data_IF_064756221902
#
_entry.id   IF_064756221902
#
_cell.length_a   1.000
_cell.length_b   1.000
_cell.length_c   1.000
_cell.angle_alpha   90.00
_cell.angle_beta   90.00
_cell.angle_gamma   90.00
#
_symmetry.space_group_name_H-M   'P 1'
#
loop_
_entity.id
_entity.type
_entity.pdbx_description
1 polymer ?
#
# COMPACT_ATOMS: atom_id res chain seq x y z
N UNK A 1 10.82 -0.43 -7.76
CA UNK A 1 9.62 -0.19 -7.02
C UNK A 1 9.79 0.88 -8.58
N UNK A 2 9.89 1.99 -8.43
CA UNK A 2 9.85 2.78 -9.40
C UNK A 2 10.20 2.44 -10.90
N UNK A 3 10.68 1.40 -11.08
CA UNK A 3 10.95 1.07 -12.56
C UNK A 3 9.74 0.09 -12.91
N UNK A 4 8.85 -0.55 -11.81
CA UNK A 4 7.27 -1.41 -12.25
C UNK A 4 6.40 0.07 -12.30
N UNK A 5 6.37 0.61 -11.72
CA UNK A 5 5.56 2.03 -11.79
C UNK A 5 5.60 2.52 -13.74
N UNK A 6 6.99 2.85 -13.70
CA UNK A 6 7.29 3.38 -15.22
C UNK A 6 7.24 2.41 -16.27
N UNK A 7 7.51 1.11 -15.60
CA UNK A 7 6.92 0.18 -17.01
C UNK A 7 5.57 0.13 -17.02
N UNK A 8 4.51 -0.17 -15.92
CA UNK A 8 3.73 0.30 -15.99
C UNK A 8 2.45 1.15 -16.35
N UNK A 9 3.76 2.34 -16.40
CA UNK A 9 2.73 3.60 -16.63
C UNK A 9 3.16 3.66 -18.68
N UNK A 10 4.49 3.26 -19.24
CA UNK A 10 4.66 3.55 -20.17
C UNK A 10 4.12 2.74 -21.48
N UNK A 11 4.41 0.66 -21.18
CA UNK A 11 3.96 -0.08 -21.86
C UNK A 11 2.64 -0.75 -21.73
N UNK A 12 2.29 -0.51 -20.83
CA UNK A 12 0.61 -1.50 -20.57
C UNK A 12 -0.25 0.01 -20.92
N UNK A 13 -1.28 -1.02 -21.55
CA UNK A 13 -2.19 -0.46 -21.97
C UNK A 13 -2.98 0.11 -21.77
N UNK A 14 -3.49 -1.20 -21.02
CA UNK A 14 -4.58 -1.07 -20.24
C UNK A 14 -4.63 -0.22 -18.79
N UNK A 15 -3.69 -0.29 -18.54
CA UNK A 15 -3.32 0.73 -17.66
C UNK A 15 -3.05 2.39 -17.63
N UNK A 16 -2.32 2.76 -18.55
CA UNK A 16 -2.14 3.75 -19.35
C UNK A 16 -3.07 4.40 -19.55
N UNK A 17 -4.59 3.88 -20.30
CA UNK A 17 -5.64 4.29 -20.82
C UNK A 17 -6.82 4.32 -19.42
N UNK A 18 -6.91 3.46 -18.41
CA UNK A 18 -7.15 3.87 -17.02
C UNK A 18 -6.73 4.96 -16.55
N UNK A 19 -5.65 5.45 -16.38
CA UNK A 19 -5.01 6.06 -15.12
C UNK A 19 -5.59 7.50 -16.34
N UNK A 20 -5.42 7.58 -17.87
CA UNK A 20 -5.81 8.95 -18.65
C UNK A 20 -7.56 8.88 -18.70
N UNK A 21 -8.61 8.07 -18.97
CA UNK A 21 -9.85 7.94 -18.43
C UNK A 21 -10.50 8.78 -17.57
N UNK A 22 -9.63 8.39 -16.02
CA UNK A 22 -9.91 8.48 -14.59
C UNK A 22 -9.46 9.81 -14.05
N UNK A 23 -8.56 10.48 -15.22
CA UNK A 23 -8.02 11.81 -14.21
C UNK A 23 -8.90 12.74 -13.97
N UNK A 24 -9.85 13.05 -14.56
CA UNK A 24 -11.21 14.03 -14.27
C UNK A 24 -12.60 13.39 -13.19
N UNK A 25 -12.21 12.41 -12.92
CA UNK A 25 -13.21 11.53 -11.79
C UNK A 25 -12.88 10.85 -11.05
N UNK A 26 -11.08 11.22 -10.54
CA UNK A 26 -10.88 10.95 -9.07
C UNK A 26 -11.28 11.60 -8.03
N UNK A 27 -11.50 10.57 -6.95
CA UNK A 27 -12.27 11.77 -5.62
C UNK A 27 -11.05 10.86 -4.55
N UNK A 28 -10.82 11.98 -4.08
CA UNK A 28 -10.00 11.73 -2.73
C UNK A 28 -10.69 11.35 -1.69
N UNK A 29 -10.38 10.03 -0.97
CA UNK A 29 -11.44 9.50 -0.08
C UNK A 29 -11.56 11.00 0.98
N UNK A 30 -12.47 10.74 2.03
CA UNK A 30 -13.39 11.78 3.34
C UNK A 30 -11.76 12.18 3.89
N UNK A 31 -10.66 10.75 3.97
CA UNK A 31 -9.87 11.63 4.88
C UNK A 31 -8.69 10.87 4.39
N UNK A 32 -7.55 11.09 4.18
CA UNK A 32 -6.08 10.37 4.08
C UNK A 32 -5.29 10.91 5.01
N UNK A 33 -4.16 9.91 5.08
CA UNK A 33 -2.57 10.64 5.81
C UNK A 33 -1.98 11.56 4.81
N UNK A 34 -1.38 12.83 5.15
CA UNK A 34 -0.59 13.90 4.52
C UNK A 34 0.89 13.38 5.41
N UNK A 35 1.33 12.64 4.58
CA UNK A 35 2.90 12.05 5.07
C UNK A 35 4.31 12.75 4.08
N UNK A 36 4.31 14.44 3.60
CA UNK A 36 4.73 14.94 3.10
C UNK A 36 5.97 15.57 4.16
N UNK A 37 5.72 15.26 5.10
CA UNK A 37 6.87 15.85 6.20
C UNK A 37 6.94 14.70 7.80
N UNK A 38 7.88 15.17 8.22
CA UNK A 38 7.96 14.04 9.43
C UNK A 38 6.73 13.84 10.91
N UNK A 39 6.04 15.23 10.64
CA UNK A 39 5.07 15.16 10.95
C UNK A 39 3.95 15.05 10.05
N UNK A 40 3.30 13.37 10.19
CA UNK A 40 2.12 13.07 9.46
C UNK A 40 0.65 13.99 10.34
N UNK A 41 -0.29 13.60 9.35
CA UNK A 41 -1.04 13.89 9.82
C UNK A 41 -2.74 13.64 9.42
N UNK A 42 -3.92 13.35 9.72
CA UNK A 42 -4.77 12.81 9.24
C UNK A 42 -5.28 14.32 8.47
N UNK A 43 -5.36 14.20 6.89
CA UNK A 43 -5.99 15.77 5.89
C UNK A 43 -7.38 15.24 5.98
N UNK A 44 -8.40 16.65 5.95
CA UNK A 44 -9.64 16.48 4.77
C UNK A 44 -9.67 17.00 3.72
N UNK A 45 -9.36 16.44 2.85
CA UNK A 45 -9.41 16.70 1.17
C UNK A 45 -10.67 17.46 0.97
N UNK A 46 -10.75 18.72 0.30
CA UNK A 46 -11.55 19.70 -0.51
C UNK A 46 -12.56 18.29 -1.45
N UNK A 47 -13.79 18.96 -1.36
CA UNK A 47 -14.29 17.86 -2.31
C UNK A 47 -14.03 17.90 -4.13
N UNK A 48 -13.38 19.19 -4.14
CA UNK A 48 -12.80 19.53 -5.26
C UNK A 48 -11.66 19.10 -5.71
N UNK A 49 -10.60 17.86 -4.29
CA UNK A 49 -9.32 17.32 -4.92
C UNK A 49 -9.41 16.15 -5.56
N UNK A 50 -7.85 16.05 -6.17
CA UNK A 50 -7.83 14.73 -7.35
C UNK A 50 -6.93 14.10 -7.13
N UNK A 51 -5.92 14.46 -6.00
CA UNK A 51 -4.62 14.09 -5.74
C UNK A 51 -4.73 12.54 -5.64
N UNK A 52 -3.31 12.17 -6.06
CA UNK A 52 -3.45 10.89 -6.24
C UNK A 52 -3.05 10.70 -4.55
N UNK A 53 -3.26 9.34 -4.25
CA UNK A 53 -2.89 8.71 -2.73
C UNK A 53 -2.24 6.96 -3.13
N UNK A 54 -1.94 6.42 -2.06
CA UNK A 54 -1.42 5.11 -1.62
C UNK A 54 -2.82 4.33 -1.09
N UNK A 55 -2.99 3.65 -0.93
CA UNK A 55 -4.12 2.49 -0.22
C UNK A 55 -3.33 1.50 0.31
N UNK A 56 -3.36 1.25 1.76
CA UNK A 56 -2.85 0.02 2.21
C UNK A 56 -3.38 -1.13 2.62
N UNK A 57 -3.55 -2.05 2.32
CA UNK A 57 -4.23 -3.76 2.51
C UNK A 57 -3.51 -4.73 3.36
N UNK A 58 -3.34 -4.74 4.90
CA UNK A 58 -2.71 -5.32 5.85
C UNK A 58 -3.68 -5.95 6.99
N UNK A 59 -3.11 -6.53 7.56
CA UNK A 59 -3.30 -7.36 8.96
C UNK A 59 -3.71 -6.03 10.28
N UNK A 60 -4.42 -6.16 10.72
CA UNK A 60 -4.72 -5.04 12.32
C UNK A 60 -3.60 -6.02 13.04
N UNK A 61 -3.83 -7.03 12.97
CA UNK A 61 -3.37 -7.89 14.00
C UNK A 61 -4.21 -8.46 15.30
N UNK A 62 -4.10 -9.03 16.65
CA UNK A 62 -5.17 -9.31 17.48
C UNK A 62 -5.26 -8.53 18.65
N UNK A 63 -4.63 -7.53 18.71
CA UNK A 63 -4.09 -6.07 19.53
C UNK A 63 -5.09 -5.76 19.38
N UNK A 64 -4.53 -3.69 20.30
CA UNK A 64 -5.52 -2.84 19.69
C UNK A 64 -4.69 -2.02 18.88
N UNK A 65 -5.44 -1.84 17.67
CA UNK A 65 -4.08 -1.32 16.58
C UNK A 65 -4.27 0.26 17.04
N UNK A 66 -3.24 0.79 16.26
CA UNK A 66 -2.90 2.19 16.70
C UNK A 66 -4.46 2.86 15.38
N UNK A 67 -5.29 3.68 15.41
CA UNK A 67 -6.66 3.75 15.04
C UNK A 67 -6.83 5.20 15.80
N UNK A 68 -7.51 5.69 14.28
CA UNK A 68 -8.33 6.90 14.87
C UNK A 68 -9.71 6.46 15.93
N UNK A 69 -10.08 7.57 16.76
CA UNK A 69 -11.36 7.64 17.49
C UNK A 69 -12.16 8.85 17.71
N UNK A 70 -13.33 9.04 18.26
CA UNK A 70 -13.60 10.34 18.52
C UNK A 70 -13.27 11.28 19.37
N UNK A 71 -11.81 10.35 20.42
CA UNK A 71 -11.47 11.08 21.42
C UNK A 71 -9.85 11.78 20.97
N UNK A 72 -9.35 11.13 19.71
CA UNK A 72 -8.37 11.19 19.11
C UNK A 72 -7.69 12.06 17.87
N UNK A 73 -9.45 12.44 17.20
CA UNK A 73 -9.29 12.69 15.55
C UNK A 73 -8.39 14.08 15.87
N UNK A 74 -9.36 15.30 16.85
CA UNK A 74 -8.23 16.59 16.96
C UNK A 74 -7.06 16.36 16.85
N UNK A 75 -6.77 15.27 17.68
CA UNK A 75 -5.09 15.04 17.67
C UNK A 75 -4.35 14.61 16.15
N UNK A 76 -4.84 13.56 15.88
CA UNK A 76 -4.51 12.99 14.53
C UNK A 76 -4.51 14.20 13.67
N UNK A 77 -5.58 15.33 13.72
CA UNK A 77 -5.70 16.15 12.61
C UNK A 77 -4.69 17.09 12.90
N UNK A 78 -4.26 17.30 13.56
CA UNK A 78 -3.04 18.20 13.80
C UNK A 78 -1.55 18.15 13.46
N UNK A 79 -1.66 16.06 14.42
CA UNK A 79 0.11 15.84 14.47
C UNK A 79 -0.08 14.21 14.55
N UNK A 80 0.30 13.53 13.97
CA UNK A 80 0.53 11.82 14.14
C UNK A 80 2.17 11.58 14.05
N UNK A 81 2.93 11.41 15.16
CA UNK A 81 4.39 11.49 15.33
C UNK A 81 4.61 9.73 14.60
N UNK A 82 5.26 9.78 13.43
CA UNK A 82 5.85 8.59 12.88
C UNK A 82 6.41 7.47 13.82
N UNK A 83 6.96 7.74 15.00
CA UNK A 83 7.37 7.38 15.69
C UNK A 83 6.44 6.03 16.56
N UNK A 84 5.26 6.90 16.81
CA UNK A 84 4.06 6.41 17.70
C UNK A 84 3.20 5.47 16.40
N UNK A 85 3.69 5.45 15.20
CA UNK A 85 2.94 4.11 14.58
C UNK A 85 3.46 2.87 14.81
N UNK A 86 2.41 1.94 14.81
CA UNK A 86 3.44 0.40 14.53
C UNK A 86 4.50 0.01 13.56
N UNK A 87 5.37 -0.52 13.82
CA UNK A 87 6.70 -0.44 12.68
C UNK A 87 6.39 -0.82 11.40
N UNK A 88 5.23 -1.88 11.04
CA UNK A 88 5.10 -1.79 9.73
C UNK A 88 4.57 -0.31 9.09
N UNK A 89 3.69 0.16 9.50
CA UNK A 89 3.03 1.55 9.26
C UNK A 89 4.19 2.87 8.95
N UNK A 90 5.14 2.37 9.95
CA UNK A 90 6.36 3.15 10.22
C UNK A 90 6.88 3.08 8.44
N UNK A 91 7.17 1.59 8.17
CA UNK A 91 7.97 1.46 6.73
C UNK A 91 6.64 1.94 5.47
N UNK A 92 5.33 1.62 5.48
CA UNK A 92 4.13 1.59 5.02
C UNK A 92 4.62 3.55 4.49
N UNK A 93 4.71 4.58 5.17
CA UNK A 93 5.05 6.16 5.30
C UNK A 93 6.02 6.01 4.34
N UNK A 94 7.47 5.50 5.03
CA UNK A 94 8.54 5.62 4.36
C UNK A 94 8.36 5.19 2.95
N UNK A 95 7.96 4.17 2.46
CA UNK A 95 8.12 3.47 1.38
C UNK A 95 6.69 4.59 0.31
N UNK A 96 5.79 5.01 0.78
CA UNK A 96 5.18 5.88 0.27
C UNK A 96 5.26 7.31 0.11
N UNK A 97 6.65 7.72 0.50
CA UNK A 97 7.47 8.69 0.60
C UNK A 97 8.35 8.59 -0.86
N UNK A 98 8.98 7.25 -0.46
CA UNK A 98 10.21 6.85 -1.55
C UNK A 98 9.35 7.19 -3.09
N UNK A 99 8.38 6.37 -3.06
CA UNK A 99 7.50 6.34 -4.36
C UNK A 99 7.09 8.13 -4.97
N UNK A 100 7.44 8.99 -4.01
CA UNK A 100 6.97 9.94 -4.85
C UNK A 100 5.36 10.68 -4.17
N UNK A 101 4.83 9.84 -3.67
CA UNK A 101 3.27 10.32 -3.12
C UNK A 101 3.00 10.98 -1.95
N UNK A 102 2.41 11.58 -1.87
CA UNK A 102 1.98 12.98 -0.27
C UNK A 102 0.71 12.01 0.52
N UNK A 103 0.26 11.31 -0.35
CA UNK A 103 -1.47 10.98 0.44
C UNK A 103 -1.34 9.35 0.60
N UNK A 104 -1.73 8.77 1.97
CA UNK A 104 -1.77 7.64 2.32
C UNK A 104 -2.73 7.20 2.98
N UNK A 105 -3.76 6.40 2.50
CA UNK A 105 -5.19 5.70 2.78
C UNK A 105 -4.62 4.84 3.94
N UNK A 106 -5.07 4.52 5.27
CA UNK A 106 -5.10 3.72 6.07
C UNK A 106 -6.47 3.23 6.48
N UNK A 107 -7.08 2.32 6.50
CA UNK A 107 -8.47 2.29 7.25
C UNK A 107 -8.59 2.78 8.78
N UNK A 108 -7.53 1.95 9.74
CA UNK A 108 -7.94 2.38 10.63
C UNK A 108 -7.23 3.54 11.32
N UNK A 109 -6.88 4.66 11.02
CA UNK A 109 -6.18 5.69 10.94
C UNK A 109 -7.47 6.36 9.73
N UNK A 110 -8.38 6.43 9.00
CA UNK A 110 -8.74 7.14 7.95
C UNK A 110 -10.31 7.03 7.88
N UNK A 111 -10.99 6.06 9.17
CA UNK A 111 -12.13 5.94 9.52
C UNK A 111 -12.55 6.33 10.96
N UNK A 112 -13.17 6.57 11.20
CA UNK A 112 -13.32 6.61 12.89
C UNK A 112 -14.21 5.56 13.60
N UNK A 113 -13.51 4.60 13.90
CA UNK A 113 -13.47 3.13 14.44
C UNK A 113 -14.22 3.05 15.95
N UNK A 114 -15.06 4.21 16.29
CA UNK A 114 -16.00 3.87 17.59
C UNK A 114 -17.16 4.62 16.94
N UNK A 115 -17.15 5.08 15.75
CA UNK A 115 -18.09 6.40 15.45
C UNK A 115 -18.75 5.32 14.30
N UNK A 116 -20.11 4.58 14.35
CA UNK A 116 -20.43 3.63 13.93
C UNK A 116 -21.38 4.48 12.43
N UNK A 117 -21.81 5.30 12.40
CA UNK A 117 -22.35 6.70 11.35
C UNK A 117 -21.05 6.63 10.09
N UNK A 118 -19.66 7.12 11.20
CA UNK A 118 -18.59 7.18 10.22
C UNK A 118 -18.16 6.25 9.17
N UNK A 119 -18.06 4.96 10.27
CA UNK A 119 -17.64 3.47 9.83
C UNK A 119 -18.72 3.10 8.75
N UNK A 120 -20.24 3.14 8.75
CA UNK A 120 -20.79 2.94 7.39
C UNK A 120 -20.72 3.58 6.34
N UNK A 121 -20.60 5.05 6.41
CA UNK A 121 -20.69 5.91 5.37
C UNK A 121 -19.12 5.74 4.45
N UNK A 122 -17.89 5.23 5.35
CA UNK A 122 -16.64 4.96 4.78
C UNK A 122 -16.63 3.54 4.59
N UNK A 123 -17.11 2.62 4.68
CA UNK A 123 -16.90 0.86 4.62
C UNK A 123 -18.12 1.12 3.06
N UNK A 124 -18.46 2.09 2.76
CA UNK A 124 -19.58 1.81 1.84
C UNK A 124 -18.93 2.55 0.60
N UNK A 125 -17.64 3.43 1.14
CA UNK A 125 -17.23 3.84 0.04
C UNK A 125 -15.49 3.35 -0.24
N UNK A 126 -15.44 1.68 0.37
CA UNK A 126 -14.14 1.07 -0.10
C UNK A 126 -14.08 0.59 -1.38
N UNK A 127 -15.19 0.16 -1.99
CA UNK A 127 -15.04 0.45 -3.16
C UNK A 127 -14.18 1.47 -4.37
N UNK A 128 -14.99 2.35 -3.84
CA UNK A 128 -14.18 3.75 -4.81
C UNK A 128 -12.92 3.74 -4.04
N UNK A 129 -12.34 3.83 -3.09
CA UNK A 129 -11.01 4.01 -2.15
C UNK A 129 -10.19 3.05 -2.70
N UNK A 130 -10.04 1.81 -2.99
CA UNK A 130 -9.17 0.79 -3.73
C UNK A 130 -9.16 0.99 -5.26
N UNK A 131 -10.31 1.07 -5.67
CA UNK A 131 -10.57 1.53 -7.20
C UNK A 131 -9.56 2.89 -7.68
N UNK A 132 -9.62 3.73 -7.20
CA UNK A 132 -9.31 5.23 -7.46
C UNK A 132 -8.07 5.41 -7.01
N UNK A 133 -7.29 4.28 -6.09
CA UNK A 133 -5.75 4.56 -5.58
C UNK A 133 -5.01 4.69 -6.84
N UNK A 134 -4.17 5.44 -6.34
CA UNK A 134 -3.07 5.06 -7.85
C UNK A 134 -2.20 3.85 -7.77
N UNK A 135 -1.85 3.14 -6.34
CA UNK A 135 -1.20 1.80 -5.90
C UNK A 135 -1.68 1.50 -4.71
N UNK A 136 -2.17 0.31 -4.39
CA UNK A 136 -1.96 -0.33 -3.20
C UNK A 136 -1.24 -1.05 -2.35
N UNK A 137 -0.62 -1.08 -1.52
CA UNK A 137 0.83 -1.50 -1.04
C UNK A 137 -0.12 -2.78 -0.15
N UNK A 138 -0.03 -3.76 -0.31
CA UNK A 138 -0.35 -5.46 0.31
C UNK A 138 0.85 -5.75 1.13
N UNK A 139 0.61 -5.82 2.62
CA UNK A 139 1.45 -6.18 3.43
C UNK A 139 1.32 -7.70 3.57
N UNK A 140 1.51 -8.44 2.44
CA UNK A 140 1.26 -10.18 2.92
C UNK A 140 1.87 -10.89 3.59
N UNK A 141 3.13 -10.79 3.76
CA UNK A 141 4.09 -11.42 4.78
C UNK A 141 3.65 -11.59 6.20
N UNK A 142 2.97 -9.94 6.51
CA UNK A 142 2.77 -9.86 8.07
C UNK A 142 1.30 -10.35 8.26
N UNK A 143 1.37 -10.43 9.76
CA UNK A 143 0.14 -11.19 10.47
C UNK A 143 -0.23 -10.27 11.37
N UNK A 144 0.48 -8.99 11.77
CA UNK A 144 0.27 -7.87 12.39
C UNK A 144 1.38 -6.77 11.82
N UNK A 145 1.05 -5.78 12.61
CA UNK A 145 1.73 -4.37 12.43
C UNK A 145 3.25 -4.25 12.57
N UNK A 146 3.41 -5.49 13.46
CA UNK A 146 4.40 -5.06 14.86
C UNK A 146 6.35 -5.25 14.44
N UNK A 147 6.23 -6.13 12.99
CA UNK A 147 7.60 -5.72 12.15
C UNK A 147 7.44 -4.79 11.01
N UNK A 148 9.02 -4.94 11.05
CA UNK A 148 9.72 -3.77 10.22
C UNK A 148 9.30 -4.74 8.45
N UNK A 149 9.36 -4.25 7.35
CA UNK A 149 9.60 -5.23 5.95
C UNK A 149 11.31 -4.30 5.11
N UNK A 150 11.43 -2.94 5.27
CA UNK A 150 11.57 -2.50 4.39
C UNK A 150 13.28 -3.06 4.35
N UNK A 151 13.49 -3.43 5.43
CA UNK A 151 15.35 -4.02 5.69
C UNK A 151 15.20 -5.48 5.74
N UNK A 152 14.28 -5.75 5.85
CA UNK A 152 13.90 -7.33 6.10
C UNK A 152 15.45 -7.94 5.09
N UNK A 153 16.44 -7.96 4.99
CA UNK A 153 17.62 -8.63 4.11
C UNK A 153 16.55 -10.45 3.63
N UNK A 154 16.33 -10.31 2.38
CA UNK A 154 16.41 -11.37 2.12
C UNK A 154 17.31 -12.01 1.37
N UNK A 155 17.51 -13.27 1.82
CA UNK A 155 19.06 -14.06 1.58
C UNK A 155 18.88 -14.05 -0.23
N UNK A 156 19.40 -13.47 -1.12
CA UNK A 156 19.16 -13.29 -2.31
C UNK A 156 20.64 -14.30 -2.62
N UNK A 157 20.58 -15.34 -3.19
CA UNK A 157 22.22 -15.70 -4.30
C UNK A 157 22.20 -15.13 -5.26
N UNK A 158 23.47 -14.21 -4.94
CA UNK A 158 23.89 -13.42 -6.22
C UNK A 158 24.87 -14.76 -6.80
N UNK A 159 24.71 -15.12 -8.48
CA UNK A 159 25.39 -16.01 -9.00
C UNK A 159 25.83 -15.44 -9.93
N UNK A 160 27.30 -14.85 -10.36
CA UNK A 160 27.80 -14.32 -12.10
C UNK A 160 27.97 -15.59 -12.81
N UNK A 161 26.85 -15.00 -13.92
CA UNK A 161 27.60 -15.54 -14.71
C UNK A 161 28.49 -15.09 -15.24
N UNK A 162 29.75 -15.96 -15.68
CA UNK A 162 30.96 -15.29 -16.33
C UNK A 162 30.59 -15.49 -18.18
N UNK A 163 30.67 -14.04 -18.13
CA UNK A 163 30.11 -13.18 -19.60
C UNK A 163 31.28 -13.38 -20.57
N UNK A 164 31.60 -13.14 -21.74
CA UNK A 164 32.30 -13.07 -22.55
C UNK A 164 32.26 -11.23 -23.12
N UNK A 165 31.25 -10.82 -22.61
CA UNK A 165 31.08 -8.86 -23.13
C UNK A 165 31.90 -8.54 -21.86
N UNK A 166 32.60 -7.63 -22.11
CA UNK A 166 32.94 -6.32 -21.21
C UNK A 166 32.22 -6.12 -19.45
N UNK A 167 30.92 -5.98 -19.58
CA UNK A 167 30.35 -5.71 -18.89
C UNK A 167 29.64 -6.89 -17.97
N UNK A 168 29.72 -7.66 -16.54
CA UNK A 168 29.15 -8.72 -16.19
C UNK A 168 27.72 -8.52 -15.99
N UNK A 169 26.50 -9.51 -17.05
CA UNK A 169 25.35 -8.97 -16.47
C UNK A 169 25.33 -9.88 -15.07
N UNK A 170 24.45 -9.03 -13.83
CA UNK A 170 24.57 -9.60 -12.32
C UNK A 170 22.86 -10.62 -12.46
N UNK A 171 22.98 -11.84 -12.41
CA UNK A 171 21.71 -12.88 -12.20
C UNK A 171 21.48 -13.12 -10.81
N UNK A 172 20.41 -12.89 -10.31
CA UNK A 172 20.08 -12.75 -8.63
C UNK A 172 18.91 -14.30 -9.12
N UNK A 173 19.57 -15.55 -7.98
CA UNK A 173 19.04 -16.76 -8.38
C UNK A 173 17.81 -16.43 -6.89
N UNK A 174 16.66 -16.58 -6.88
CA UNK A 174 15.20 -16.05 -5.73
C UNK A 174 14.95 -17.59 -5.90
N UNK A 175 15.61 -18.90 -5.01
CA UNK A 175 14.92 -20.03 -4.55
C UNK A 175 13.54 -19.89 -4.09
N UNK A 176 12.72 -19.53 -5.12
CA UNK A 176 11.40 -19.82 -4.96
C UNK A 176 10.86 -20.88 -4.86
N UNK A 177 10.24 -21.89 -4.21
CA UNK A 177 9.58 -23.14 -3.82
C UNK A 177 8.18 -22.62 -4.65
N UNK A 178 7.57 -21.66 -4.40
CA UNK A 178 5.97 -21.03 -4.39
C UNK A 178 6.15 -20.49 -5.70
N UNK A 179 5.29 -20.20 -6.66
CA UNK A 179 4.49 -19.28 -7.19
C UNK A 179 3.79 -17.97 -6.13
N UNK A 180 3.77 -16.78 -7.34
CA UNK A 180 3.21 -15.97 -6.61
C UNK A 180 1.75 -16.43 -6.50
N UNK A 181 0.83 -16.65 -6.91
CA UNK A 181 -0.69 -17.22 -6.39
C UNK A 181 -0.43 -18.21 -5.21
N UNK A 182 0.69 -18.72 -4.98
CA UNK A 182 0.76 -19.66 -4.00
C UNK A 182 0.84 -18.95 -2.77
N UNK A 183 1.89 -17.71 -2.72
CA UNK A 183 2.42 -17.16 -1.91
C UNK A 183 1.12 -16.19 -1.38
N UNK A 184 0.35 -15.61 -2.32
CA UNK A 184 -0.62 -14.77 -1.88
C UNK A 184 -1.97 -15.62 -1.46
N UNK A 185 -2.01 -16.68 -1.88
CA UNK A 185 -3.27 -17.72 -0.95
C UNK A 185 -2.89 -18.20 0.36
N UNK A 186 -1.77 -18.41 0.69
CA UNK A 186 -1.28 -18.60 1.84
C UNK A 186 -1.16 -17.36 2.78
N UNK A 187 -1.06 -16.34 2.32
CA UNK A 187 -0.71 -15.15 3.00
C UNK A 187 -1.61 -14.64 4.45
N UNK A 188 -0.92 -14.39 5.46
CA UNK A 188 -2.32 -13.73 6.45
C UNK A 188 -3.36 -13.04 5.38
N UNK A 189 -2.99 -11.90 5.38
CA UNK A 189 -3.94 -11.51 4.67
C UNK A 189 -5.09 -12.23 3.82
N UNK A 190 -4.85 -12.55 3.00
CA UNK A 190 -5.90 -13.67 2.05
C UNK A 190 -6.94 -14.38 3.37
N UNK A 191 -6.69 -14.80 4.34
CA UNK A 191 -7.33 -15.30 5.26
C UNK A 191 -8.56 -14.24 5.90
N UNK A 192 -8.52 -13.22 5.66
CA UNK A 192 -9.72 -12.17 5.63
C UNK A 192 -10.94 -12.03 4.76
N UNK A 193 -11.96 -11.77 4.53
CA UNK A 193 -13.26 -11.47 4.35
C UNK A 193 -12.93 -10.49 2.69
N UNK A 194 -12.13 -9.11 3.77
CA UNK A 194 -12.67 -7.89 3.15
C UNK A 194 -11.34 -7.82 1.94
N UNK A 195 -10.53 -8.64 2.37
CA UNK A 195 -9.23 -8.36 1.62
C UNK A 195 -9.17 -8.75 -0.19
N UNK A 196 -10.32 -9.58 -0.50
CA UNK A 196 -10.08 -10.20 -1.43
C UNK A 196 -10.88 -8.86 -2.60
N UNK A 197 -11.44 -7.73 -1.94
CA UNK A 197 -11.98 -6.80 -2.32
C UNK A 197 -11.32 -6.13 -2.32
N UNK A 198 -10.25 -5.75 -1.39
CA UNK A 198 -8.94 -4.51 -1.97
C UNK A 198 -7.94 -5.38 -2.84
N UNK A 199 -7.63 -6.54 -3.21
CA UNK A 199 -7.29 -6.57 -4.12
C UNK A 199 -7.61 -6.48 -5.82
N UNK A 200 -9.03 -7.28 -5.53
CA UNK A 200 -9.81 -7.22 -6.93
C UNK A 200 -10.23 -6.17 -7.45
N UNK A 201 -10.34 -4.64 -6.55
CA UNK A 201 -10.56 -3.25 -6.94
C UNK A 201 -9.43 -2.83 -7.41
N UNK A 202 -8.25 -3.03 -6.52
CA UNK A 202 -6.64 -2.12 -6.72
C UNK A 202 -6.71 -2.55 -8.50
N UNK A 203 -5.99 -0.94 -8.85
CA UNK A 203 -5.43 -0.72 -10.48
C UNK A 203 -3.94 -1.39 -10.75
N UNK A 204 -3.45 -1.38 -9.54
CA UNK A 204 -1.92 -1.25 -9.23
C UNK A 204 -1.79 -2.00 -7.63
N UNK A 205 -1.46 -3.12 -7.68
CA UNK A 205 -0.63 -3.99 -6.52
C UNK A 205 0.89 -3.89 -6.28
N UNK A 206 1.58 -3.44 -4.92
CA UNK A 206 2.52 -3.80 -4.52
C UNK A 206 2.49 -5.04 -3.28
N UNK A 207 2.77 -6.12 -3.83
CA UNK A 207 2.28 -7.18 -2.94
C UNK A 207 4.18 -7.29 -2.17
N UNK A 208 4.21 -7.01 -0.86
CA UNK A 208 5.06 -7.04 0.38
C UNK A 208 4.92 -8.59 0.29
N UNK A 209 5.84 -9.54 -0.42
CA UNK A 209 5.94 -11.02 0.19
C UNK A 209 6.60 -11.25 1.08
N UNK A 210 6.61 -12.97 1.93
CA UNK A 210 7.40 -13.21 2.55
C UNK A 210 9.06 -14.00 1.70
N UNK A 211 8.91 -14.00 0.94
CA UNK A 211 10.30 -14.59 -0.06
C UNK A 211 10.28 -13.23 -1.00
N UNK A 212 9.95 -13.10 -1.88
CA UNK A 212 9.63 -11.73 -2.84
C UNK A 212 8.82 -10.88 -2.56
N UNK A 213 8.96 -9.05 -3.54
CA UNK A 213 8.37 -8.77 -3.63
C UNK A 213 7.50 -8.89 -4.73
N UNK A 214 6.29 -8.51 -5.35
CA UNK A 214 5.24 -9.14 -6.88
C UNK A 214 4.88 -7.75 -6.96
N UNK A 215 4.29 -7.18 -7.79
CA UNK A 215 3.30 -6.06 -9.11
C UNK A 215 2.36 -6.83 -9.94
N UNK A 216 1.50 -6.47 -9.33
CA UNK A 216 0.24 -6.86 -9.57
C UNK A 216 -0.37 -5.78 -10.52
N UNK A 217 -0.94 -5.75 -11.93
CA UNK A 217 -1.75 -4.47 -12.42
C UNK A 217 -2.62 -4.95 -13.54
N UNK A 218 -3.79 -4.38 -13.45
CA UNK A 218 -5.36 -4.64 -14.65
C UNK A 218 -4.67 -4.60 -15.81
N UNK A 219 -3.29 -5.03 -16.63
CA UNK A 219 -2.94 -5.18 -17.99
C UNK A 219 -4.02 -6.56 -18.95
#
# INVERSE_FOLDING_TARGET
>A
MNRWISVCRSEHGKCSAWSSSHEGERHMPARVLDVANDAIRLYLPEDSARDEYIALSYCWGSGNPYKTTTSNIEEHLKEISISALPLSLQDVVRLTRKVGFRYLWIDALCIIQDDYDDWLREASKMKAVYSQAFLTISTDMLADTTALFLDVHRNLERMCRPSSSEEPENIYVVPTFRTFGDQIKMSPLAKRGWTFQERALSSRILHIGQESNYWECKE
#
